data_IF_960449615863
#
_entry.id   IF_960449615863
#
_cell.length_a   1.000
_cell.length_b   1.000
_cell.length_c   1.000
_cell.angle_alpha   90.00
_cell.angle_beta   90.00
_cell.angle_gamma   90.00
#
_symmetry.space_group_name_H-M   'P 1'
#
loop_
_entity.id
_entity.type
_entity.pdbx_description
1 polymer ?
#
# COMPACT_ATOMS: atom_id res chain seq x y z
N UNK A 1 3.55 10.04 -6.29
CA UNK A 1 2.65 9.36 -6.27
C UNK A 1 3.03 7.25 -5.92
N UNK A 2 2.51 6.97 -4.98
CA UNK A 2 2.96 5.38 -4.84
C UNK A 2 2.19 4.18 -5.76
N UNK A 3 1.71 5.04 -6.32
CA UNK A 3 0.47 4.06 -7.58
C UNK A 3 -0.38 3.53 -6.87
N UNK A 4 -1.02 4.14 -5.34
CA UNK A 4 -2.65 3.87 -4.70
C UNK A 4 -3.38 3.65 -5.80
N UNK A 5 -3.56 4.64 -6.19
CA UNK A 5 -5.21 4.67 -7.20
C UNK A 5 -4.91 3.72 -8.22
N UNK A 6 -3.96 3.59 -9.22
CA UNK A 6 -3.53 2.32 -9.96
C UNK A 6 -3.84 0.82 -9.45
N UNK A 7 -3.65 0.76 -8.31
CA UNK A 7 -3.60 -0.31 -7.69
C UNK A 7 -5.17 -0.69 -7.32
N UNK A 8 -5.61 0.04 -6.61
CA UNK A 8 -6.95 0.21 -5.91
C UNK A 8 -7.77 0.18 -7.64
N UNK A 9 -7.75 1.35 -8.21
CA UNK A 9 -8.77 0.77 -9.59
C UNK A 9 -8.36 -0.28 -10.89
N UNK A 10 -7.31 -1.17 -10.39
CA UNK A 10 -7.17 -2.09 -11.33
C UNK A 10 -7.68 -3.45 -10.34
N UNK A 11 -7.80 -3.40 -9.07
CA UNK A 11 -8.27 -4.21 -8.03
C UNK A 11 -9.83 -4.39 -8.40
N UNK A 12 -10.26 -3.42 -8.17
CA UNK A 12 -11.84 -3.14 -8.25
C UNK A 12 -12.11 -3.27 -9.51
N UNK A 13 -11.57 -3.16 -11.01
CA UNK A 13 -11.57 -3.53 -12.49
C UNK A 13 -12.31 -4.81 -12.42
N UNK A 14 -11.48 -5.93 -11.49
CA UNK A 14 -11.14 -7.52 -11.52
C UNK A 14 -12.33 -7.61 -10.68
N UNK A 15 -13.02 -6.82 -9.97
CA UNK A 15 -14.03 -7.61 -8.87
C UNK A 15 -15.44 -7.20 -9.44
N UNK A 16 -15.41 -5.56 -10.17
CA UNK A 16 -16.91 -5.16 -10.88
C UNK A 16 -17.30 -6.12 -11.68
N UNK A 17 -18.34 -7.22 -11.50
CA UNK A 17 -19.17 -7.93 -12.33
C UNK A 17 -20.32 -7.36 -12.57
N UNK A 18 -21.02 -7.91 -13.53
CA UNK A 18 -22.75 -7.21 -13.50
C UNK A 18 -23.70 -7.57 -11.84
N UNK A 19 -22.77 -8.29 -11.91
CA UNK A 19 -23.90 -8.92 -9.88
C UNK A 19 -23.17 -8.07 -9.31
N UNK A 20 -22.25 -7.07 -9.08
CA UNK A 20 -21.49 -6.51 -7.67
C UNK A 20 -21.66 -4.99 -7.96
N UNK A 21 -22.52 -4.60 -6.84
CA UNK A 21 -22.65 -3.08 -6.70
C UNK A 21 -21.59 -2.08 -5.99
N UNK A 22 -20.50 -2.15 -7.24
CA UNK A 22 -19.50 -1.32 -6.99
C UNK A 22 -19.40 0.42 -6.59
N UNK A 23 -19.56 1.05 -5.63
CA UNK A 23 -19.95 2.60 -5.39
C UNK A 23 -18.06 2.91 -4.87
N UNK A 24 -17.75 4.04 -5.60
CA UNK A 24 -17.02 5.06 -5.10
C UNK A 24 -17.14 6.52 -4.27
N UNK A 25 -16.37 6.51 -3.62
CA UNK A 25 -16.11 8.03 -3.34
C UNK A 25 -14.85 8.95 -3.18
N UNK A 26 -14.63 9.86 -4.08
CA UNK A 26 -13.36 10.38 -4.83
C UNK A 26 -13.26 11.48 -4.41
N UNK A 27 -11.72 12.38 -4.45
CA UNK A 27 -11.96 13.65 -4.25
C UNK A 27 -10.13 14.19 -4.97
N UNK A 28 -10.61 14.40 -6.15
CA UNK A 28 -11.59 14.02 -7.28
C UNK A 28 -11.40 12.87 -7.89
N UNK A 29 -12.13 12.35 -8.65
CA UNK A 29 -12.42 11.25 -9.23
C UNK A 29 -11.36 11.96 -10.46
N UNK A 30 -10.73 10.37 -10.22
CA UNK A 30 -8.72 10.63 -11.41
C UNK A 30 -9.29 9.67 -12.77
N UNK A 31 -10.13 8.76 -12.49
CA UNK A 31 -10.27 8.17 -13.93
C UNK A 31 -11.88 7.64 -13.86
N UNK A 32 -12.57 7.90 -14.57
CA UNK A 32 -14.00 7.38 -15.07
C UNK A 32 -14.08 6.21 -15.60
N UNK A 33 -14.85 5.50 -14.92
CA UNK A 33 -14.83 3.86 -15.00
C UNK A 33 -16.47 3.58 -14.90
N UNK A 34 -16.85 3.00 -16.16
CA UNK A 34 -18.14 2.66 -16.53
C UNK A 34 -18.76 2.09 -15.39
N UNK A 35 -18.04 1.10 -15.05
CA UNK A 35 -18.30 -0.42 -14.35
C UNK A 35 -18.32 0.46 -12.51
N UNK A 36 -18.39 1.82 -12.43
CA UNK A 36 -18.31 1.88 -11.19
C UNK A 36 -19.42 2.82 -10.76
N UNK A 37 -19.90 3.30 -9.91
CA UNK A 37 -20.96 4.04 -9.30
C UNK A 37 -20.22 4.83 -8.30
N UNK A 38 -19.14 6.17 -9.67
CA UNK A 38 -18.20 6.94 -8.80
C UNK A 38 -19.36 8.27 -8.43
N UNK A 39 -18.96 8.68 -6.55
CA UNK A 39 -19.21 9.92 -6.28
C UNK A 39 -17.57 10.32 -6.05
N UNK A 40 -18.22 11.94 -6.54
CA UNK A 40 -17.00 13.19 -6.02
C UNK A 40 -17.24 13.92 -4.94
N UNK A 41 -16.65 14.17 -4.15
CA UNK A 41 -16.54 14.91 -3.03
C UNK A 41 -17.00 15.90 -3.70
N UNK A 42 -18.12 17.08 -2.72
CA UNK A 42 -18.01 18.43 -3.46
C UNK A 42 -18.19 19.10 -2.13
N UNK A 43 -17.71 20.00 -1.85
CA UNK A 43 -17.53 21.33 -0.94
C UNK A 43 -18.21 22.13 -0.90
N UNK A 44 -18.72 22.68 -2.09
CA UNK A 44 -19.58 23.67 -1.81
C UNK A 44 -21.16 23.69 -1.27
N UNK A 45 -21.32 21.86 -1.25
CA UNK A 45 -22.72 21.58 -0.81
C UNK A 45 -22.24 20.45 -0.05
N UNK A 46 -21.36 20.69 0.68
CA UNK A 46 -21.06 19.79 2.00
C UNK A 46 -21.05 17.88 2.40
N UNK A 47 -21.00 17.89 0.83
CA UNK A 47 -20.97 16.32 0.34
C UNK A 47 -19.16 16.09 0.86
N UNK A 48 -19.00 15.52 2.15
CA UNK A 48 -17.73 14.96 2.33
C UNK A 48 -18.06 13.52 2.11
N UNK A 49 -16.78 13.11 2.35
CA UNK A 49 -16.24 11.55 2.68
C UNK A 49 -17.57 11.21 3.55
N UNK A 50 -17.65 11.43 4.62
CA UNK A 50 -18.18 10.39 5.58
C UNK A 50 -20.12 10.57 5.19
N UNK A 51 -20.23 11.81 4.78
CA UNK A 51 -21.40 12.23 4.04
C UNK A 51 -21.99 11.33 2.63
N UNK A 52 -21.17 11.03 2.23
CA UNK A 52 -21.40 10.22 1.01
C UNK A 52 -21.18 8.89 0.56
N UNK A 53 -20.17 8.60 1.66
CA UNK A 53 -20.16 6.81 2.58
C UNK A 53 -21.84 6.64 2.60
N UNK A 54 -22.30 7.55 3.96
CA UNK A 54 -23.53 7.12 4.56
C UNK A 54 -24.57 7.33 3.20
N UNK A 55 -24.55 8.12 2.39
CA UNK A 55 -25.35 8.33 1.07
C UNK A 55 -25.13 6.86 0.40
N UNK A 56 -23.54 6.27 0.06
CA UNK A 56 -23.59 5.01 -1.20
C UNK A 56 -24.36 3.76 0.17
N UNK A 57 -24.47 3.74 1.56
CA UNK A 57 -25.08 2.71 1.86
C UNK A 57 -26.44 2.27 1.60
N UNK A 58 -26.91 3.74 1.34
CA UNK A 58 -28.11 3.32 0.86
C UNK A 58 -29.02 3.51 -0.52
N UNK A 59 -27.62 2.98 -1.26
CA UNK A 59 -27.51 2.41 -2.76
C UNK A 59 -27.29 0.87 -2.56
N UNK A 60 -27.58 -0.02 -1.65
CA UNK A 60 -27.32 -1.70 -1.64
C UNK A 60 -26.42 -1.68 -2.39
N UNK A 61 -25.14 -1.15 -2.19
CA UNK A 61 -24.01 -1.38 -2.51
C UNK A 61 -23.11 -2.62 -1.87
N UNK A 62 -22.05 -3.60 -2.79
CA UNK A 62 -21.92 -4.61 -1.97
C UNK A 62 -20.07 -4.05 -1.89
N UNK A 63 -19.47 -3.51 -2.45
CA UNK A 63 -18.22 -3.31 -2.32
C UNK A 63 -18.61 -1.31 -2.76
N UNK A 64 -17.66 -0.70 -1.77
CA UNK A 64 -17.30 0.65 -1.31
C UNK A 64 -16.13 0.99 -1.47
N UNK A 65 -15.66 1.48 -2.35
CA UNK A 65 -14.11 2.21 -2.11
C UNK A 65 -14.71 3.91 -1.89
N UNK A 66 -13.37 3.97 -0.55
CA UNK A 66 -13.39 5.25 -0.24
C UNK A 66 -12.09 6.15 -0.65
N UNK A 67 -11.59 7.20 -1.52
CA UNK A 67 -10.55 7.81 -1.74
C UNK A 67 -9.62 7.54 -1.07
N UNK A 68 -9.60 7.88 0.54
CA UNK A 68 -8.72 8.32 1.42
C UNK A 68 -9.37 8.04 2.76
N UNK A 69 -8.83 7.86 3.92
CA UNK A 69 -9.41 8.23 5.39
C UNK A 69 -8.71 8.59 6.15
N UNK A 70 -8.65 10.31 6.14
CA UNK A 70 -8.20 11.68 6.53
C UNK A 70 -8.11 11.89 7.75
N UNK A 71 -9.59 11.70 8.62
CA UNK A 71 -10.47 12.14 9.50
C UNK A 71 -10.77 10.77 10.79
N UNK A 72 -11.45 11.09 11.45
CA UNK A 72 -12.12 9.88 12.28
C UNK A 72 -13.78 9.53 11.83
N UNK A 73 -14.15 10.66 11.31
CA UNK A 73 -15.43 10.25 10.92
C UNK A 73 -15.77 9.59 9.74
N UNK A 74 -14.62 10.05 8.75
CA UNK A 74 -14.46 9.04 7.50
C UNK A 74 -14.19 7.63 8.06
N UNK A 75 -12.96 7.24 9.29
CA UNK A 75 -12.93 6.37 9.46
C UNK A 75 -13.97 5.21 10.38
N UNK A 76 -14.65 6.24 10.84
CA UNK A 76 -16.19 5.27 11.68
C UNK A 76 -16.88 5.22 10.55
N UNK A 77 -17.24 5.65 9.46
CA UNK A 77 -18.28 5.26 8.34
C UNK A 77 -17.55 4.04 7.24
N UNK A 78 -16.25 4.19 7.14
CA UNK A 78 -15.83 3.05 6.83
C UNK A 78 -15.89 1.76 7.76
N UNK A 79 -15.59 1.73 8.75
CA UNK A 79 -15.70 1.06 10.01
C UNK A 79 -17.35 0.26 10.03
N UNK A 80 -18.03 1.14 10.23
CA UNK A 80 -19.73 0.77 10.23
C UNK A 80 -19.99 0.45 8.77
N UNK A 81 -19.84 1.04 7.60
CA UNK A 81 -19.97 -0.13 6.07
C UNK A 81 -19.52 -1.43 6.58
N UNK A 82 -18.25 -1.70 6.91
CA UNK A 82 -17.54 -2.69 7.07
C UNK A 82 -18.37 -3.95 7.67
N UNK A 83 -18.58 -3.27 8.70
CA UNK A 83 -19.70 -3.88 10.65
C UNK A 83 -20.78 -4.25 9.99
N UNK A 84 -21.33 -3.57 8.45
CA UNK A 84 -22.87 -4.05 7.89
C UNK A 84 -22.55 -5.11 7.16
N UNK A 85 -21.70 -5.81 6.32
CA UNK A 85 -20.81 -6.78 5.76
C UNK A 85 -20.44 -6.11 4.28
N UNK A 86 -20.45 -4.67 4.10
CA UNK A 86 -19.53 -4.57 2.87
C UNK A 86 -17.93 -4.97 2.96
N UNK A 87 -17.69 -5.11 1.82
CA UNK A 87 -16.21 -5.16 1.41
C UNK A 87 -16.00 -3.40 1.11
N UNK A 88 -14.77 -3.21 2.25
CA UNK A 88 -14.65 -1.53 1.95
C UNK A 88 -12.92 -1.56 1.52
N UNK A 89 -12.81 -0.89 0.49
CA UNK A 89 -11.18 -0.48 0.18
C UNK A 89 -11.03 1.04 0.47
N UNK A 90 -9.90 1.39 1.03
CA UNK A 90 -9.77 2.91 0.91
C UNK A 90 -8.01 3.03 1.22
N UNK A 91 -7.42 3.99 1.52
CA UNK A 91 -6.35 4.23 1.43
C UNK A 91 -5.99 5.19 2.70
N UNK A 92 -4.90 4.91 2.94
CA UNK A 92 -4.01 5.76 3.76
C UNK A 92 -2.69 6.70 3.67
N UNK A 93 -2.39 6.97 4.31
CA UNK A 93 -0.90 8.00 4.40
C UNK A 93 0.07 7.57 5.35
N UNK A 94 0.95 6.26 5.37
CA UNK A 94 1.82 5.96 6.28
C UNK A 94 2.84 4.58 5.25
N UNK A 95 3.95 4.94 6.16
CA UNK A 95 5.17 4.64 5.98
C UNK A 95 5.12 3.41 5.18
N UNK A 96 4.19 2.25 6.21
CA UNK A 96 4.70 0.41 5.57
C UNK A 96 2.90 -0.24 6.71
N UNK A 97 2.84 -0.99 6.47
CA UNK A 97 1.57 -1.74 6.44
C UNK A 97 1.31 -2.01 7.93
N UNK A 98 2.09 -1.68 9.08
CA UNK A 98 1.59 -2.01 10.28
C UNK A 98 1.22 -0.48 11.11
N UNK A 99 2.06 0.64 10.30
CA UNK A 99 1.65 1.72 10.80
C UNK A 99 0.47 2.39 10.62
N UNK A 100 -0.02 1.60 9.73
CA UNK A 100 -1.80 2.04 9.47
C UNK A 100 -2.62 1.86 10.40
N UNK A 101 -1.93 0.76 11.33
CA UNK A 101 -2.60 0.23 12.41
C UNK A 101 -2.95 1.59 13.44
N UNK A 102 -1.65 1.85 13.70
CA UNK A 102 -1.19 3.10 14.65
C UNK A 102 -1.80 4.39 14.17
N UNK A 103 -1.98 4.43 12.87
CA UNK A 103 -2.61 5.46 12.30
C UNK A 103 -4.06 5.87 12.37
N UNK A 104 -4.94 4.64 12.05
CA UNK A 104 -5.96 4.54 12.86
C UNK A 104 -6.47 4.54 14.09
N UNK A 105 -5.63 3.82 15.34
CA UNK A 105 -5.80 4.54 16.84
C UNK A 105 -5.28 5.95 17.30
N UNK A 106 -4.46 6.43 16.70
CA UNK A 106 -4.00 8.19 16.09
C UNK A 106 -5.30 8.86 16.20
N UNK A 107 -6.14 8.36 15.40
CA UNK A 107 -7.51 8.88 14.21
C UNK A 107 -8.34 9.43 15.90
N UNK A 108 -8.27 8.14 17.03
CA UNK A 108 -8.92 7.83 17.35
C UNK A 108 -10.22 6.63 17.56
N UNK A 109 -9.69 5.56 16.43
CA UNK A 109 -10.94 4.73 16.20
C UNK A 109 -10.27 3.57 17.41
N UNK A 110 -11.17 2.59 17.86
CA UNK A 110 -11.27 2.02 18.82
C UNK A 110 -10.58 0.54 18.58
N UNK A 111 -9.72 0.28 19.73
CA UNK A 111 -9.23 -0.93 18.65
C UNK A 111 -9.47 -1.88 18.85
N UNK A 112 -10.61 -2.09 19.11
CA UNK A 112 -11.54 -3.39 19.05
C UNK A 112 -11.99 -3.59 17.49
N UNK A 113 -12.36 -2.15 17.24
CA UNK A 113 -13.10 -2.42 15.63
C UNK A 113 -12.56 -2.27 14.74
N UNK A 114 -10.99 -1.71 15.06
CA UNK A 114 -10.10 -2.35 13.49
C UNK A 114 -9.83 -4.04 13.99
N UNK A 115 -9.78 -4.78 14.97
CA UNK A 115 -9.96 -6.00 15.16
C UNK A 115 -10.83 -6.81 14.35
N UNK A 116 -12.28 -6.11 14.05
CA UNK A 116 -13.52 -6.97 13.52
C UNK A 116 -13.87 -6.26 12.38
N UNK A 117 -12.87 -5.62 11.78
CA UNK A 117 -13.24 -4.84 10.25
C UNK A 117 -11.99 -5.51 9.38
N UNK A 118 -10.64 -5.06 9.76
CA UNK A 118 -9.29 -5.20 9.01
C UNK A 118 -9.26 -6.56 8.45
N UNK A 119 -8.79 -6.86 7.08
CA UNK A 119 -8.65 -8.10 6.84
C UNK A 119 -7.59 -8.25 6.03
N UNK A 120 -6.67 -6.58 5.56
CA UNK A 120 -5.40 -6.82 5.73
C UNK A 120 -5.31 -5.56 4.82
N UNK A 121 -3.77 -4.99 4.95
CA UNK A 121 -2.81 -3.64 4.68
C UNK A 121 -2.38 -3.81 4.02
N UNK A 122 -2.12 -3.01 2.89
CA UNK A 122 -1.14 -3.04 1.43
C UNK A 122 -0.51 -1.99 1.70
N UNK A 123 1.25 -2.19 1.61
CA UNK A 123 1.86 -0.86 1.78
C UNK A 123 2.21 -0.73 0.35
N UNK A 124 2.88 -0.14 -0.41
CA UNK A 124 3.20 -0.29 -1.65
C UNK A 124 4.24 1.51 -1.93
N UNK A 125 5.73 1.04 -3.31
CA UNK A 125 6.09 2.31 -3.35
C UNK A 125 6.06 2.04 -4.95
N UNK A 126 6.95 3.07 -5.39
CA UNK A 126 7.25 2.60 -6.79
C UNK A 126 8.59 3.21 -7.40
N UNK A 127 9.50 1.97 -7.18
CA UNK A 127 10.67 1.95 -7.86
C UNK A 127 11.15 2.78 -9.12
N UNK A 128 11.94 2.98 -9.79
CA UNK A 128 12.14 3.65 -10.89
C UNK A 128 12.75 1.69 -11.57
N UNK A 129 12.73 1.47 -12.87
CA UNK A 129 13.34 0.33 -13.36
C UNK A 129 14.91 0.55 -14.21
N UNK A 130 15.53 -0.18 -14.29
CA UNK A 130 16.65 0.00 -14.85
C UNK A 130 16.43 -0.24 -16.54
N UNK A 131 16.81 0.77 -17.45
CA UNK A 131 17.25 0.85 -18.84
C UNK A 131 17.31 -0.31 -19.32
N UNK A 132 16.80 -1.07 -20.42
CA UNK A 132 16.67 -2.42 -20.77
C UNK A 132 18.18 -2.24 -21.62
N UNK A 133 18.77 -1.01 -22.41
CA UNK A 133 19.35 -0.66 -23.51
C UNK A 133 20.45 -0.68 -22.25
N UNK A 134 20.97 -0.14 -21.20
CA UNK A 134 21.91 0.71 -21.11
C UNK A 134 22.59 0.07 -19.63
N UNK A 135 21.22 -0.94 -19.13
CA UNK A 135 21.76 -1.37 -17.54
C UNK A 135 23.10 -1.88 -18.02
N UNK A 136 24.07 -2.54 -16.91
CA UNK A 136 25.30 -2.78 -17.19
C UNK A 136 25.32 -3.72 -15.63
N UNK A 137 25.73 -5.25 -15.57
CA UNK A 137 26.48 -5.46 -14.35
C UNK A 137 27.52 -5.02 -13.35
N UNK A 138 26.72 -4.93 -11.90
CA UNK A 138 27.81 -4.36 -10.96
C UNK A 138 27.70 -5.66 -9.80
N UNK A 139 29.10 -5.53 -9.05
CA UNK A 139 29.21 -6.24 -8.11
C UNK A 139 28.76 -5.17 -6.89
N UNK A 140 27.33 -5.96 -5.69
CA UNK A 140 27.33 -5.18 -4.66
C UNK A 140 28.00 -5.52 -3.71
N UNK A 141 28.34 -4.28 -2.85
CA UNK A 141 28.96 -4.29 -1.60
C UNK A 141 28.04 -5.13 -0.34
N UNK A 142 28.82 -6.25 0.20
CA UNK A 142 28.40 -6.58 1.09
C UNK A 142 27.27 -5.87 1.99
N UNK A 143 28.02 -4.94 2.21
CA UNK A 143 27.46 -4.30 3.69
C UNK A 143 26.16 -3.50 3.56
N UNK A 144 26.21 -2.87 1.72
CA UNK A 144 25.01 -2.14 1.59
C UNK A 144 23.76 -3.17 1.21
N UNK A 145 24.42 -4.55 0.56
CA UNK A 145 23.46 -5.23 0.61
C UNK A 145 22.16 -5.63 1.95
N UNK A 146 23.61 -5.64 3.40
CA UNK A 146 22.82 -6.14 4.36
C UNK A 146 22.21 -5.58 4.95
N UNK A 147 22.71 -3.47 4.95
CA UNK A 147 21.86 -3.00 5.12
C UNK A 147 20.36 -2.61 4.77
N UNK A 148 20.31 -3.23 2.87
CA UNK A 148 18.81 -3.51 2.40
C UNK A 148 18.17 -4.96 3.02
N UNK A 149 18.63 -5.81 3.09
CA UNK A 149 17.58 -7.04 3.45
C UNK A 149 17.73 -7.24 5.11
N UNK A 150 18.23 -6.36 5.56
CA UNK A 150 17.75 -6.73 7.36
C UNK A 150 16.51 -6.81 7.97
N UNK A 151 15.86 -7.58 8.87
CA UNK A 151 17.17 -8.41 9.71
C UNK A 151 17.36 -10.00 8.63
N UNK A 152 17.06 -9.86 7.66
CA UNK A 152 16.90 -11.30 6.77
C UNK A 152 18.24 -11.15 6.42
N UNK A 153 19.18 -12.36 6.49
CA UNK A 153 20.57 -12.72 5.70
C UNK A 153 20.11 -13.10 4.63
N UNK A 154 20.54 -12.65 3.49
CA UNK A 154 20.69 -12.89 2.29
C UNK A 154 21.73 -12.84 1.53
N UNK A 155 22.49 -13.60 0.56
CA UNK A 155 23.96 -13.54 0.33
C UNK A 155 23.84 -12.82 -1.16
N UNK A 156 24.53 -11.75 -1.42
CA UNK A 156 24.77 -10.87 -2.18
C UNK A 156 24.04 -11.59 -3.75
N UNK A 157 23.47 -10.62 -4.16
CA UNK A 157 23.09 -11.84 -5.69
C UNK A 157 24.22 -11.40 -7.06
N UNK A 158 24.50 -12.37 -7.46
CA UNK A 158 24.96 -12.00 -9.00
C UNK A 158 24.42 -11.11 -10.24
N UNK A 159 22.92 -11.00 -9.85
CA UNK A 159 22.22 -10.68 -10.50
C UNK A 159 22.11 -8.84 -10.84
N UNK A 160 22.63 -8.60 -9.96
CA UNK A 160 22.97 -6.56 -9.75
C UNK A 160 23.26 -5.87 -10.48
N UNK A 161 22.25 -5.07 -11.61
CA UNK A 161 22.62 -4.26 -12.19
C UNK A 161 22.61 -2.74 -11.77
N UNK A 162 23.42 -1.50 -12.48
CA UNK A 162 23.54 -0.27 -12.21
C UNK A 162 23.20 0.50 -13.22
N UNK A 163 22.66 1.62 -13.28
CA UNK A 163 21.92 2.67 -14.21
C UNK A 163 23.26 3.57 -14.75
N UNK A 164 23.18 2.89 -16.58
CA UNK A 164 24.44 3.65 -16.91
C UNK A 164 23.65 5.20 -17.77
N UNK A 165 22.99 4.94 -18.16
CA UNK A 165 22.15 6.30 -19.28
C UNK A 165 22.52 6.27 -20.50
N UNK A 166 21.61 6.41 -21.23
CA UNK A 166 22.06 6.14 -22.93
C UNK A 166 20.17 7.20 -23.51
N UNK A 167 20.63 7.37 -24.96
CA UNK A 167 19.73 8.38 -25.63
C UNK A 167 18.06 7.81 -25.33
N UNK A 168 17.91 6.44 -25.37
CA UNK A 168 16.49 5.93 -24.79
C UNK A 168 15.92 5.65 -23.59
N UNK A 169 17.20 6.24 -22.65
CA UNK A 169 16.57 6.41 -21.38
C UNK A 169 16.50 8.23 -20.63
N UNK A 170 17.12 8.82 -21.62
CA UNK A 170 17.27 10.95 -21.99
C UNK A 170 18.39 10.56 -20.80
N UNK A 171 19.31 9.59 -20.67
CA UNK A 171 21.02 9.58 -19.86
C UNK A 171 20.70 9.41 -18.39
N UNK A 172 18.96 9.09 -18.25
CA UNK A 172 19.01 8.98 -16.53
C UNK A 172 18.90 7.78 -16.54
N UNK A 173 19.25 6.37 -16.84
CA UNK A 173 19.66 5.19 -16.91
C UNK A 173 18.25 4.47 -16.30
N UNK A 174 17.62 4.78 -16.64
CA UNK A 174 15.49 4.23 -16.06
C UNK A 174 14.78 4.40 -17.12
N UNK A 175 14.06 3.72 -17.24
CA UNK A 175 12.48 3.09 -18.23
C UNK A 175 11.56 2.80 -17.54
N UNK A 176 10.60 3.48 -17.12
CA UNK A 176 9.41 2.80 -16.62
C UNK A 176 9.71 2.90 -15.09
N UNK A 177 8.87 2.28 -14.49
CA UNK A 177 8.63 1.82 -12.80
C UNK A 177 7.82 0.32 -12.20
N UNK A 178 8.21 -0.35 -11.36
CA UNK A 178 7.43 -1.05 -10.81
C UNK A 178 7.36 -0.86 -9.49
N UNK A 179 6.15 -1.27 -8.57
CA UNK A 179 5.68 -1.57 -7.56
C UNK A 179 6.78 -2.30 -6.55
N UNK A 180 6.77 -1.91 -5.75
CA UNK A 180 7.35 -3.06 -4.11
C UNK A 180 6.56 -2.77 -3.40
N UNK A 181 5.54 -3.97 -2.64
CA UNK A 181 4.51 -4.29 -2.28
C UNK A 181 4.79 -5.05 -0.82
N UNK A 182 4.58 -4.15 0.31
CA UNK A 182 3.92 -4.88 1.64
C UNK A 182 2.89 -5.68 1.94
N UNK A 183 2.61 -6.78 2.18
CA UNK A 183 1.14 -6.80 2.19
C UNK A 183 1.09 -7.88 3.42
N UNK A 184 0.12 -7.09 4.56
CA UNK A 184 -0.10 -7.49 6.03
C UNK A 184 -1.12 -8.10 5.94
N UNK A 185 -1.66 -9.42 6.17
CA UNK A 185 -2.94 -9.71 6.29
C UNK A 185 -3.38 -10.03 7.82
N UNK A 186 -4.42 -9.44 8.22
CA UNK A 186 -4.98 -9.71 9.66
C UNK A 186 -5.27 -11.16 10.04
N UNK A 187 -4.23 -11.81 10.36
CA UNK A 187 -4.66 -13.18 11.39
C UNK A 187 -4.94 -12.63 12.83
N UNK A 188 -5.19 -14.08 13.70
CA UNK A 188 -5.72 -13.93 14.68
C UNK A 188 -4.36 -13.33 15.77
N UNK A 189 -3.66 -13.83 15.20
CA UNK A 189 -1.82 -13.40 16.28
C UNK A 189 -1.89 -11.77 15.68
N UNK A 190 -1.64 -11.32 14.35
CA UNK A 190 -2.23 -9.94 14.56
C UNK A 190 -3.03 -9.12 15.30
N UNK A 191 -4.42 -9.60 14.86
CA UNK A 191 -5.09 -8.91 15.65
C UNK A 191 -5.10 -9.10 17.45
N UNK A 192 -4.45 -9.89 17.62
CA UNK A 192 -3.96 -10.23 19.40
C UNK A 192 -3.28 -8.96 19.78
N UNK A 193 -2.28 -8.64 18.77
CA UNK A 193 -1.56 -7.71 19.29
C UNK A 193 -2.26 -6.34 18.88
N UNK A 194 -3.41 -6.12 18.45
CA UNK A 194 -3.78 -4.91 18.25
C UNK A 194 -4.45 -4.45 19.57
N UNK A 195 -4.29 -3.17 20.00
CA UNK A 195 -4.23 -2.46 21.89
C UNK A 195 -4.67 -1.25 21.50
N UNK A 196 -5.00 -0.36 22.65
CA UNK A 196 -4.57 1.01 22.62
C UNK A 196 -3.17 1.04 23.08
N UNK A 197 -2.08 0.80 23.18
CA UNK A 197 -0.95 0.49 23.10
C UNK A 197 0.20 -0.05 22.34
N UNK A 198 -0.42 -0.03 21.17
CA UNK A 198 0.24 -0.84 20.26
C UNK A 198 1.40 -0.77 20.17
N UNK A 199 2.68 -1.92 20.41
CA UNK A 199 4.03 -1.92 20.33
C UNK A 199 3.64 -2.04 18.78
N UNK A 200 4.10 -1.65 17.56
CA UNK A 200 4.34 -1.76 16.56
C UNK A 200 5.60 -2.36 15.92
N UNK A 201 6.73 -2.55 16.98
CA UNK A 201 7.87 -3.34 16.40
C UNK A 201 7.63 -5.12 16.83
N UNK A 202 6.43 -5.26 17.82
CA UNK A 202 5.77 -6.55 17.67
C UNK A 202 5.44 -7.14 16.72
N UNK A 203 4.01 -6.43 16.42
CA UNK A 203 3.65 -6.68 15.57
C UNK A 203 3.82 -6.64 14.00
N UNK A 204 5.44 -5.95 13.78
CA UNK A 204 5.90 -6.09 12.69
C UNK A 204 6.72 -7.40 12.32
N UNK A 205 7.58 -7.40 13.93
CA UNK A 205 7.88 -8.93 13.85
C UNK A 205 7.26 -10.08 13.51
N UNK A 206 5.74 -10.42 14.31
CA UNK A 206 5.11 -11.31 13.79
C UNK A 206 4.03 -10.94 12.27
N UNK A 207 4.02 -9.97 11.50
CA UNK A 207 3.82 -10.25 10.18
C UNK A 207 4.64 -10.74 9.22
N UNK A 208 6.33 -10.84 9.76
CA UNK A 208 7.78 -11.25 9.28
C UNK A 208 7.54 -12.78 9.85
N UNK A 209 7.51 -12.76 10.88
CA UNK A 209 6.98 -14.21 10.92
C UNK A 209 6.37 -15.16 9.98
N UNK A 210 5.41 -14.35 9.99
CA UNK A 210 3.59 -15.07 9.09
C UNK A 210 4.15 -14.56 7.34
N UNK A 211 5.28 -14.35 7.28
CA UNK A 211 5.75 -14.20 6.32
C UNK A 211 5.59 -12.55 4.74
N UNK A 212 5.33 -11.94 5.66
CA UNK A 212 5.01 -10.82 5.60
C UNK A 212 6.36 -10.30 4.56
N UNK A 213 6.29 -9.44 3.67
CA UNK A 213 7.93 -9.47 3.21
C UNK A 213 7.83 -7.88 3.43
N UNK A 214 8.70 -7.40 4.00
CA UNK A 214 8.72 -5.43 3.93
C UNK A 214 9.36 -4.98 2.42
N UNK A 215 8.70 -3.43 2.72
CA UNK A 215 8.73 -2.88 0.94
C UNK A 215 10.56 -3.06 0.75
N UNK A 216 11.35 -2.69 1.69
CA UNK A 216 12.83 -3.48 1.52
C UNK A 216 13.02 -4.69 0.80
N UNK A 217 12.58 -5.58 1.40
CA UNK A 217 12.77 -7.14 0.74
C UNK A 217 12.53 -7.32 -0.40
N UNK A 218 11.42 -6.83 -0.93
CA UNK A 218 10.45 -6.44 -1.80
C UNK A 218 11.00 -5.76 -2.83
N UNK A 219 11.79 -4.60 -2.54
CA UNK A 219 12.63 -3.97 -3.52
C UNK A 219 14.13 -5.04 -3.78
N UNK A 220 14.42 -5.40 -2.58
CA UNK A 220 15.32 -6.28 -2.57
C UNK A 220 15.58 -7.52 -3.94
N UNK A 221 14.61 -7.88 -3.76
CA UNK A 221 14.51 -8.78 -4.84
C UNK A 221 14.17 -8.32 -6.10
N UNK A 222 13.71 -7.38 -6.50
CA UNK A 222 13.92 -6.46 -7.84
C UNK A 222 15.20 -6.44 -8.44
N UNK A 223 15.97 -5.92 -7.15
CA UNK A 223 17.79 -5.77 -7.53
C UNK A 223 18.33 -7.12 -7.64
N UNK A 224 17.56 -8.17 -7.23
CA UNK A 224 18.69 -9.18 -7.34
C UNK A 224 18.29 -10.08 -8.72
N UNK A 225 17.04 -9.62 -9.43
CA UNK A 225 16.93 -9.75 -10.89
C UNK A 225 17.41 -8.62 -11.75
N UNK A 226 17.88 -7.41 -11.54
CA UNK A 226 18.31 -6.81 -12.30
C UNK A 226 17.42 -5.32 -12.74
N UNK A 227 16.64 -4.98 -12.36
CA UNK A 227 15.48 -4.62 -12.80
C UNK A 227 15.48 -3.66 -11.98
N UNK A 228 16.16 -3.26 -11.01
CA UNK A 228 16.10 -2.03 -10.32
C UNK A 228 17.57 -2.08 -9.29
N UNK A 229 18.24 -0.71 -8.99
CA UNK A 229 19.11 -0.50 -8.25
C UNK A 229 18.94 -0.83 -6.49
N UNK A 230 19.82 -0.43 -5.96
CA UNK A 230 19.86 -0.56 -4.35
C UNK A 230 19.91 0.69 -3.95
N UNK A 231 20.38 1.86 -4.89
CA UNK A 231 20.25 3.26 -4.31
C UNK A 231 18.52 3.10 -4.51
N UNK A 232 17.50 3.21 -5.41
CA UNK A 232 16.63 3.45 -5.63
C UNK A 232 15.91 2.71 -4.63
N UNK A 233 15.77 1.49 -4.22
CA UNK A 233 14.74 1.00 -3.42
C UNK A 233 15.08 1.82 -1.96
N UNK A 234 16.56 1.94 -1.52
CA UNK A 234 16.73 2.47 -0.20
C UNK A 234 16.02 4.18 -0.43
N UNK A 235 16.29 5.03 -1.57
CA UNK A 235 15.74 6.34 -1.90
C UNK A 235 14.23 6.25 -1.67
N UNK A 236 13.73 5.21 -1.66
CA UNK A 236 11.77 4.95 -1.74
C UNK A 236 11.48 4.43 -0.42
N UNK A 237 12.02 4.01 -0.33
CA UNK A 237 11.54 2.93 1.23
C UNK A 237 11.79 3.25 2.41
N UNK A 238 11.31 3.04 3.43
CA UNK A 238 11.85 3.73 4.32
C UNK A 238 12.84 2.54 5.42
N UNK A 239 13.51 3.33 5.92
CA UNK A 239 14.25 2.52 7.13
C UNK A 239 13.62 1.61 7.62
N UNK A 240 14.34 -0.29 8.08
CA UNK A 240 13.55 -1.39 8.89
C UNK A 240 13.72 -0.86 9.80
N UNK A 241 13.53 -0.09 10.58
CA UNK A 241 13.86 0.28 12.05
C UNK A 241 13.50 -1.18 13.21
N UNK A 242 14.52 -1.56 13.39
CA UNK A 242 14.98 -2.63 14.62
C UNK A 242 15.90 -2.29 14.65
N UNK A 243 15.82 -2.02 16.10
CA UNK A 243 16.37 -1.68 17.17
C UNK A 243 15.87 -2.79 18.32
#
# INVERSE_FOLDING_TARGET
>A
GSGKTTTLYTTLKKLATSEVNLCTIEDPIEMVEPAFNQMQVQHNIDLSFAAGVRALMRQDPDIIMIGEIRDLETAEMAIQAALTGHLVLSTLHTNDAPSAISRMLELGVPHYLLKATILGVMAQRLVRTLCPHCKAPINLNETDWQTLTRPWQAPVPPGAHQAVGCVECRDTGYRGRAGVYEIMVMSDNIKALISADLDLTAMRRQAFKEGTRSLRLSGAQKVSAGLTTLEEVLRVTPQSEQR
#
